data_IF_091207330725
#
_entry.id   IF_091207330725
#
_cell.length_a   1.000
_cell.length_b   1.000
_cell.length_c   1.000
_cell.angle_alpha   90.00
_cell.angle_beta   90.00
_cell.angle_gamma   90.00
#
_symmetry.space_group_name_H-M   'P 1'
#
loop_
_entity.id
_entity.type
_entity.pdbx_description
1 polymer ?
#
# COMPACT_ATOMS: atom_id res chain seq x y z
N UNK A 1 55.26 11.39 45.25
CA UNK A 1 54.46 10.38 44.13
C UNK A 1 53.82 10.57 43.05
N UNK A 2 54.90 10.25 41.95
CA UNK A 2 54.68 9.99 40.53
C UNK A 2 53.00 8.91 40.37
N UNK A 3 52.58 9.95 39.56
CA UNK A 3 51.40 9.32 38.80
C UNK A 3 51.39 9.48 37.23
N UNK A 4 52.13 8.39 36.98
CA UNK A 4 51.92 8.28 35.28
C UNK A 4 50.34 7.42 34.87
N UNK A 5 49.90 7.86 34.65
CA UNK A 5 48.34 6.85 34.25
C UNK A 5 47.76 7.73 33.13
N UNK A 6 48.32 8.94 32.71
CA UNK A 6 47.26 9.79 31.41
C UNK A 6 47.95 9.49 30.19
N UNK A 7 49.29 8.28 30.20
CA UNK A 7 49.98 8.13 28.82
C UNK A 7 49.17 6.75 28.24
N UNK A 8 48.76 5.83 28.98
CA UNK A 8 47.87 4.80 28.45
C UNK A 8 46.54 5.10 27.97
N UNK A 9 45.54 6.09 28.28
CA UNK A 9 44.86 6.06 27.86
C UNK A 9 44.26 6.68 26.21
N UNK A 10 45.30 7.75 26.63
CA UNK A 10 45.58 8.16 25.01
C UNK A 10 46.09 7.34 23.96
N UNK A 11 47.12 7.01 23.82
CA UNK A 11 47.82 5.78 23.67
C UNK A 11 46.65 4.75 22.97
N UNK A 12 45.74 4.46 23.73
CA UNK A 12 44.51 3.14 23.49
C UNK A 12 43.41 4.38 22.58
N UNK A 13 43.21 5.15 22.62
CA UNK A 13 41.82 6.49 22.35
C UNK A 13 43.19 6.34 20.44
N UNK A 14 44.17 7.01 20.24
CA UNK A 14 44.85 7.00 18.84
C UNK A 14 44.89 5.78 18.32
N UNK A 15 45.19 4.41 18.63
CA UNK A 15 44.81 3.23 18.27
C UNK A 15 43.51 2.82 18.15
N UNK A 16 42.18 3.33 18.57
CA UNK A 16 40.92 3.48 18.72
C UNK A 16 40.87 3.57 17.24
N UNK A 17 40.94 5.34 17.16
CA UNK A 17 40.93 6.13 15.82
C UNK A 17 41.79 5.65 14.65
N UNK A 18 42.95 4.91 14.34
CA UNK A 18 43.44 4.61 13.79
C UNK A 18 42.33 3.35 13.16
N UNK A 19 42.16 2.35 13.81
CA UNK A 19 41.69 1.33 13.70
C UNK A 19 40.29 1.98 12.97
N UNK A 20 39.37 2.57 13.34
CA UNK A 20 38.52 3.49 12.69
C UNK A 20 38.62 4.02 11.07
N UNK A 21 39.42 4.80 11.01
CA UNK A 21 40.25 5.18 10.36
C UNK A 21 40.20 4.40 8.79
N UNK A 22 40.96 2.95 9.25
CA UNK A 22 41.93 1.66 8.69
C UNK A 22 40.20 1.05 8.14
N UNK A 23 38.94 1.08 8.82
CA UNK A 23 37.28 0.49 8.89
C UNK A 23 37.06 1.37 7.56
N UNK A 24 36.95 2.85 7.76
CA UNK A 24 36.67 3.55 6.89
C UNK A 24 37.20 3.84 4.95
N UNK A 25 38.80 4.05 5.60
CA UNK A 25 39.25 3.25 4.21
C UNK A 25 39.25 2.18 4.10
N UNK A 26 38.73 1.40 4.23
CA UNK A 26 38.52 -0.39 3.82
C UNK A 26 37.18 -0.35 3.13
N UNK A 27 36.37 0.63 3.67
CA UNK A 27 34.92 1.10 2.71
C UNK A 27 34.81 2.19 1.60
N UNK A 28 36.18 2.41 1.67
CA UNK A 28 36.49 3.22 0.25
C UNK A 28 37.68 2.59 -0.97
N UNK A 29 37.50 1.26 -0.76
CA UNK A 29 37.79 0.48 -1.73
C UNK A 29 36.96 0.11 -3.11
N UNK A 30 36.19 0.97 -3.40
CA UNK A 30 35.70 1.11 -4.26
C UNK A 30 36.90 1.24 -5.73
N UNK A 31 36.81 0.23 -6.60
CA UNK A 31 37.75 0.09 -7.42
C UNK A 31 37.11 1.07 -8.61
N UNK A 32 37.68 1.97 -9.05
CA UNK A 32 37.12 2.51 -10.89
C UNK A 32 35.80 2.96 -10.31
N UNK A 33 35.45 4.72 -11.35
CA UNK A 33 34.33 5.55 -11.41
C UNK A 33 33.35 4.80 -12.27
N UNK A 34 33.68 3.75 -13.14
CA UNK A 34 32.86 3.15 -14.30
C UNK A 34 32.00 2.22 -13.22
N UNK A 35 32.14 1.52 -12.32
CA UNK A 35 31.19 0.69 -10.84
C UNK A 35 30.40 1.83 -10.61
N UNK A 36 30.60 3.78 -10.54
CA UNK A 36 29.70 3.94 -10.07
C UNK A 36 28.90 4.55 -11.28
N UNK A 37 29.31 4.72 -12.13
CA UNK A 37 28.08 4.69 -13.60
C UNK A 37 27.19 3.46 -14.19
N UNK A 38 27.72 2.41 -13.67
CA UNK A 38 26.75 0.86 -13.94
C UNK A 38 26.00 1.17 -12.46
N UNK A 39 26.69 1.87 -11.37
CA UNK A 39 25.74 1.65 -10.46
C UNK A 39 24.26 3.09 -10.24
N UNK A 40 24.54 3.67 -11.72
CA UNK A 40 23.96 5.01 -11.52
C UNK A 40 22.93 4.45 -12.28
N UNK A 41 23.12 3.74 -13.49
CA UNK A 41 21.98 2.85 -14.35
C UNK A 41 21.10 2.04 -13.25
N UNK A 42 21.75 1.04 -12.47
CA UNK A 42 21.34 0.01 -11.27
C UNK A 42 20.27 1.09 -10.72
N UNK A 43 20.72 1.97 -9.97
CA UNK A 43 20.12 2.63 -9.23
C UNK A 43 19.28 3.19 -9.68
N UNK A 44 19.05 4.02 -11.05
CA UNK A 44 17.59 4.43 -12.00
C UNK A 44 17.03 3.71 -12.40
N UNK A 45 16.81 2.50 -12.65
CA UNK A 45 16.25 1.06 -12.54
C UNK A 45 15.52 1.20 -11.49
N UNK A 46 16.23 0.82 -10.35
CA UNK A 46 15.59 0.26 -8.94
C UNK A 46 14.54 1.46 -8.64
N UNK A 47 14.87 2.63 -9.11
CA UNK A 47 14.24 3.81 -8.74
C UNK A 47 13.02 4.03 -9.58
N UNK A 48 12.84 3.65 -10.74
CA UNK A 48 11.74 3.48 -11.71
C UNK A 48 10.72 2.37 -11.10
N UNK A 49 11.52 1.41 -11.05
CA UNK A 49 10.67 0.16 -10.79
C UNK A 49 9.99 0.07 -9.24
N UNK A 50 10.71 1.26 -8.42
CA UNK A 50 9.97 1.68 -7.00
C UNK A 50 8.91 2.50 -7.24
N UNK A 51 9.18 3.76 -7.94
CA UNK A 51 8.08 4.62 -8.07
C UNK A 51 6.92 3.64 -9.18
N UNK A 52 7.52 3.00 -10.03
CA UNK A 52 6.10 2.17 -10.94
C UNK A 52 5.26 1.26 -9.53
N UNK A 53 5.70 0.68 -8.72
CA UNK A 53 5.05 0.14 -7.68
C UNK A 53 4.31 0.96 -7.29
N UNK A 54 5.35 2.15 -6.38
CA UNK A 54 4.10 3.05 -5.77
C UNK A 54 2.80 3.36 -6.25
N UNK A 55 3.31 4.08 -7.68
CA UNK A 55 2.53 3.91 -8.28
C UNK A 55 1.18 3.51 -8.64
N UNK A 56 1.67 1.75 -8.73
CA UNK A 56 0.69 0.85 -8.99
C UNK A 56 -0.54 0.69 -8.03
N UNK A 57 0.63 0.49 -6.71
CA UNK A 57 -0.33 0.59 -5.20
C UNK A 57 -1.30 1.61 -5.01
N UNK A 58 -0.82 3.35 -5.46
CA UNK A 58 -1.79 4.04 -5.32
C UNK A 58 -2.68 4.45 -6.36
N UNK A 59 -2.73 3.42 -7.33
CA UNK A 59 -3.80 3.42 -8.54
C UNK A 59 -4.38 2.58 -7.79
N UNK A 60 -4.27 1.26 -7.53
CA UNK A 60 -5.19 0.37 -6.97
C UNK A 60 -6.56 1.05 -5.56
N UNK A 61 -6.08 1.66 -4.84
CA UNK A 61 -6.70 2.61 -3.60
C UNK A 61 -7.48 3.78 -4.32
N UNK A 62 -7.35 4.39 -5.27
CA UNK A 62 -7.73 5.59 -6.34
C UNK A 62 -8.94 4.71 -6.92
N UNK A 63 -8.73 3.68 -7.67
CA UNK A 63 -9.75 3.09 -8.01
C UNK A 63 -11.10 2.18 -7.00
N UNK A 64 -10.70 2.28 -6.17
CA UNK A 64 -11.41 1.91 -4.96
C UNK A 64 -12.67 3.31 -4.04
N UNK A 65 -11.75 4.13 -4.28
CA UNK A 65 -12.68 5.70 -4.42
C UNK A 65 -13.60 5.52 -4.82
N UNK A 66 -13.60 5.19 -6.22
CA UNK A 66 -14.61 5.17 -7.43
C UNK A 66 -15.25 3.98 -7.16
N UNK A 67 -15.35 2.59 -7.49
CA UNK A 67 -15.40 2.21 -6.93
C UNK A 67 -16.89 1.61 -6.10
N UNK A 68 -16.28 2.69 -5.31
CA UNK A 68 -17.61 2.87 -3.79
C UNK A 68 -18.85 4.50 -4.38
N UNK A 69 -18.98 4.64 -5.36
CA UNK A 69 -19.45 5.78 -5.82
C UNK A 69 -21.25 5.01 -5.28
N UNK A 70 -22.16 5.31 -5.72
CA UNK A 70 -23.61 4.91 -5.42
C UNK A 70 -24.38 5.41 -6.67
N UNK A 71 -25.00 4.29 -7.92
CA UNK A 71 -25.62 4.60 -8.81
C UNK A 71 -27.10 5.20 -8.41
N UNK A 72 -27.46 6.36 -9.40
CA UNK A 72 -28.58 6.63 -8.88
C UNK A 72 -30.04 5.88 -9.71
N UNK A 73 -30.98 5.35 -8.61
CA UNK A 73 -31.84 4.98 -9.44
C UNK A 73 -33.03 5.46 -9.95
N UNK A 74 -33.21 5.18 -11.07
CA UNK A 74 -34.03 6.24 -11.81
C UNK A 74 -35.54 5.84 -12.04
N UNK A 75 -35.44 4.21 -12.05
CA UNK A 75 -37.14 3.38 -11.95
C UNK A 75 -37.09 1.90 -11.63
N UNK A 76 -38.04 1.66 -11.47
CA UNK A 76 -38.50 -0.02 -11.60
C UNK A 76 -39.37 -0.21 -12.97
N UNK A 77 -38.37 -1.13 -13.52
CA UNK A 77 -39.45 -1.55 -14.55
C UNK A 77 -39.99 -0.03 -15.15
N UNK A 78 -41.10 -0.42 -15.50
CA UNK A 78 -41.66 1.12 -16.09
C UNK A 78 -42.01 1.86 -15.19
N UNK A 79 -41.99 2.18 -13.80
CA UNK A 79 -42.69 3.40 -12.64
C UNK A 79 -41.17 3.83 -12.58
N UNK A 80 -41.17 5.08 -12.95
CA UNK A 80 -40.21 6.24 -12.28
C UNK A 80 -40.20 6.72 -11.05
N UNK A 81 -39.28 6.32 -10.44
CA UNK A 81 -39.21 6.08 -8.58
C UNK A 81 -37.78 6.76 -8.43
N UNK A 82 -38.17 8.17 -7.81
CA UNK A 82 -37.17 8.67 -7.12
C UNK A 82 -36.38 8.53 -5.89
N UNK A 83 -35.52 7.49 -5.55
CA UNK A 83 -34.26 7.30 -4.77
C UNK A 83 -35.21 5.93 -4.01
N UNK A 84 -34.32 5.85 -2.93
CA UNK A 84 -34.37 3.83 -2.28
C UNK A 84 -35.44 3.47 -1.76
N UNK A 85 -35.98 4.75 -0.97
CA UNK A 85 -37.30 4.13 -0.13
C UNK A 85 -38.22 3.67 -1.05
N UNK A 86 -38.65 4.02 -1.99
CA UNK A 86 -39.93 3.70 -2.74
C UNK A 86 -39.25 2.62 -3.20
N UNK A 87 -37.93 2.26 -4.01
CA UNK A 87 -37.69 0.86 -4.22
C UNK A 87 -37.68 -0.50 -3.54
N UNK A 88 -37.45 0.09 -2.13
CA UNK A 88 -37.76 -1.45 -1.37
C UNK A 88 -38.50 -1.36 -0.77
N UNK A 89 -40.14 -0.81 -0.67
CA UNK A 89 -41.16 -1.10 -0.66
C UNK A 89 -41.54 -1.86 -2.42
N UNK A 90 -41.70 -1.74 -3.43
CA UNK A 90 -41.61 -2.49 -5.06
C UNK A 90 -41.29 -3.41 -5.00
N UNK A 91 -39.48 -3.56 -4.59
CA UNK A 91 -38.88 -4.71 -4.67
C UNK A 91 -39.39 -6.22 -4.13
N UNK A 92 -39.74 -5.59 -2.83
CA UNK A 92 -41.14 -6.70 -1.70
C UNK A 92 -42.14 -7.17 -2.04
N UNK A 93 -42.74 -6.38 -3.18
CA UNK A 93 -44.27 -6.51 -3.88
C UNK A 93 -44.34 -6.92 -5.06
N UNK A 94 -43.26 -6.75 -5.40
CA UNK A 94 -43.55 -7.15 -7.46
C UNK A 94 -41.88 -7.73 -7.87
N UNK A 95 -41.12 -7.43 -6.95
CA UNK A 95 -39.67 -8.36 -7.57
C UNK A 95 -39.05 -7.70 -8.63
N UNK A 96 -39.26 -6.50 -8.71
CA UNK A 96 -38.90 -5.66 -10.07
C UNK A 96 -37.45 -5.68 -10.17
N UNK A 97 -37.05 -5.72 -11.15
CA UNK A 97 -35.63 -4.73 -11.68
C UNK A 97 -35.04 -3.66 -11.49
N UNK A 98 -34.49 -3.04 -10.47
CA UNK A 98 -33.69 -1.89 -10.62
C UNK A 98 -33.13 -1.25 -11.78
N UNK A 99 -34.30 -0.10 -12.89
CA UNK A 99 -33.05 0.64 -13.88
C UNK A 99 -32.10 1.61 -13.01
N UNK A 100 -30.79 1.65 -13.49
CA UNK A 100 -29.86 2.22 -12.59
C UNK A 100 -29.11 2.84 -13.86
N UNK A 101 -29.28 4.59 -13.95
CA UNK A 101 -28.68 5.34 -14.47
C UNK A 101 -27.01 5.74 -13.84
N UNK A 102 -25.71 5.42 -14.60
CA UNK A 102 -24.86 5.26 -13.91
C UNK A 102 -23.61 5.47 -15.12
N UNK A 103 -22.70 6.69 -14.44
CA UNK A 103 -22.14 7.29 -15.36
C UNK A 103 -20.21 6.36 -15.65
N UNK A 104 -20.43 5.31 -14.85
CA UNK A 104 -19.11 3.82 -14.97
C UNK A 104 -19.96 3.05 -13.97
N UNK A 105 -19.49 1.89 -14.52
CA UNK A 105 -19.95 0.74 -13.94
C UNK A 105 -18.91 0.95 -12.39
N UNK A 106 -19.61 0.86 -11.71
CA UNK A 106 -18.81 0.82 -10.14
C UNK A 106 -19.01 -1.07 -9.75
N UNK A 107 -18.46 -0.85 -8.30
CA UNK A 107 -18.87 -2.73 -7.99
C UNK A 107 -19.73 -2.93 -7.11
N UNK A 108 -20.41 -1.80 -6.71
CA UNK A 108 -21.88 -1.67 -6.14
C UNK A 108 -23.06 -2.37 -7.11
N UNK A 109 -22.49 -1.95 -8.61
CA UNK A 109 -23.50 -2.35 -9.47
C UNK A 109 -23.09 -3.43 -9.67
N UNK A 110 -21.99 -4.06 -10.08
CA UNK A 110 -21.63 -5.44 -10.86
C UNK A 110 -22.82 -6.34 -9.69
N UNK A 111 -21.91 -5.97 -8.40
CA UNK A 111 -22.23 -6.62 -7.20
C UNK A 111 -23.99 -6.65 -6.86
N UNK A 112 -24.89 -5.73 -7.23
CA UNK A 112 -25.72 -5.79 -6.94
C UNK A 112 -26.20 -5.37 -5.48
N UNK A 113 -25.29 -4.22 -5.09
CA UNK A 113 -25.67 -3.57 -3.62
C UNK A 113 -26.01 -1.99 -3.68
N UNK A 114 -27.52 -2.31 -3.30
CA UNK A 114 -27.83 -0.44 -4.18
C UNK A 114 -28.50 -0.07 -2.95
N UNK A 115 -28.68 1.34 -2.37
CA UNK A 115 -29.49 1.84 -1.68
C UNK A 115 -28.67 1.32 0.00
N UNK A 116 -29.48 0.27 0.53
CA UNK A 116 -29.29 0.26 2.19
C UNK A 116 -27.95 -0.66 2.07
N UNK A 117 -27.58 -1.80 1.12
CA UNK A 117 -26.99 -2.72 1.14
C UNK A 117 -25.18 -1.87 0.49
N UNK A 118 -25.94 -0.63 0.36
CA UNK A 118 -24.60 -0.13 0.01
C UNK A 118 -23.92 0.55 1.13
N UNK A 119 -24.50 0.63 1.90
CA UNK A 119 -23.32 0.69 3.53
C UNK A 119 -22.49 -0.49 3.68
N UNK A 120 -22.54 -1.27 3.48
CA UNK A 120 -21.85 -2.60 3.72
C UNK A 120 -20.74 -2.04 2.71
N UNK A 121 -20.92 -1.86 1.61
CA UNK A 121 -19.45 -1.42 0.85
C UNK A 121 -18.96 -0.47 0.78
N UNK A 122 -19.37 0.97 2.08
CA UNK A 122 -18.55 1.82 2.57
C UNK A 122 -17.80 1.29 3.35
N UNK A 123 -18.93 0.75 4.31
CA UNK A 123 -18.13 -0.29 5.46
C UNK A 123 -16.81 -0.86 5.05
N UNK A 124 -16.86 -1.38 4.09
CA UNK A 124 -15.34 -2.42 3.13
C UNK A 124 -14.26 -1.51 3.47
N UNK A 125 -14.70 -0.09 2.71
CA UNK A 125 -13.81 1.15 1.98
C UNK A 125 -13.11 1.41 3.07
N UNK A 126 -13.57 1.84 4.39
CA UNK A 126 -13.30 1.92 5.69
C UNK A 126 -12.47 1.61 6.45
N UNK A 127 -12.66 -0.26 6.31
CA UNK A 127 -11.77 -0.79 6.75
C UNK A 127 -10.43 -1.20 5.83
N UNK A 128 -10.49 -1.19 4.41
CA UNK A 128 -9.42 -1.47 3.81
C UNK A 128 -8.38 -0.54 3.93
N UNK A 129 -8.98 0.82 4.28
CA UNK A 129 -8.59 2.93 3.92
C UNK A 129 -7.39 2.49 5.89
N UNK A 130 -8.81 2.23 6.59
CA UNK A 130 -7.48 1.49 8.02
C UNK A 130 -6.68 0.60 7.97
N UNK A 131 -6.58 -0.66 7.73
CA UNK A 131 -5.45 -1.06 7.28
C UNK A 131 -4.71 -0.78 6.49
N UNK A 132 -4.30 0.18 5.47
CA UNK A 132 -3.11 0.75 4.62
C UNK A 132 -2.70 1.71 5.96
N UNK A 133 -3.64 2.26 6.63
CA UNK A 133 -3.19 2.96 8.05
C UNK A 133 -2.19 2.02 8.91
N UNK A 134 -2.56 1.42 9.78
CA UNK A 134 -2.20 0.30 10.33
C UNK A 134 -0.94 -0.41 9.27
N UNK A 135 -1.12 -0.86 8.19
CA UNK A 135 0.06 -1.42 7.83
C UNK A 135 1.59 -0.48 7.70
N UNK A 136 0.86 1.11 7.38
CA UNK A 136 2.08 1.71 7.49
C UNK A 136 3.14 1.95 9.09
N UNK A 137 2.35 1.84 9.55
CA UNK A 137 2.50 1.94 10.80
C UNK A 137 3.80 1.23 11.67
N UNK A 138 2.64 -0.54 11.16
CA UNK A 138 3.55 -1.79 10.94
C UNK A 138 5.04 -1.98 10.37
N UNK A 139 4.83 -1.93 9.25
CA UNK A 139 5.96 -1.57 8.39
C UNK A 139 7.06 -0.61 8.30
N UNK A 140 6.63 0.33 8.66
CA UNK A 140 8.32 1.94 9.49
C UNK A 140 8.31 1.19 10.34
N UNK A 141 8.14 0.37 11.42
CA UNK A 141 8.80 0.24 12.76
C UNK A 141 9.51 -1.07 12.17
N UNK A 142 9.44 -2.06 11.58
CA UNK A 142 9.69 -3.41 10.90
C UNK A 142 10.81 -2.92 10.15
N UNK A 143 10.49 -2.03 8.99
CA UNK A 143 11.73 -1.37 8.04
C UNK A 143 13.00 -1.25 9.19
N UNK A 144 12.89 0.04 9.80
CA UNK A 144 14.21 0.15 10.44
C UNK A 144 14.55 -0.97 11.09
N UNK A 145 13.94 -2.14 11.48
CA UNK A 145 14.87 -2.99 12.04
C UNK A 145 15.11 -3.95 11.10
N UNK A 146 14.47 -4.57 10.09
CA UNK A 146 14.39 -5.79 9.24
C UNK A 146 15.47 -5.80 8.24
N UNK A 147 15.94 -4.11 7.78
CA UNK A 147 16.74 -3.59 6.36
C UNK A 147 15.95 -3.50 5.46
N UNK A 148 15.95 -2.51 4.94
CA UNK A 148 14.93 -1.49 4.03
C UNK A 148 14.83 -2.03 2.90
N UNK A 149 15.53 -3.44 2.34
CA UNK A 149 15.44 -3.85 0.95
C UNK A 149 14.92 -4.91 0.98
N UNK A 150 14.64 -5.58 1.77
CA UNK A 150 14.19 -7.25 2.08
C UNK A 150 12.27 -7.02 2.65
N UNK A 151 12.24 -5.89 3.91
CA UNK A 151 10.54 -5.09 3.93
C UNK A 151 10.24 -5.17 2.69
N UNK A 152 10.81 -4.18 1.48
CA UNK A 152 10.50 -4.02 0.26
C UNK A 152 9.88 -5.01 -0.65
N UNK A 153 10.56 -6.33 -1.12
CA UNK A 153 10.67 -7.38 -2.04
C UNK A 153 9.40 -8.05 -1.05
N UNK A 154 9.33 -8.13 0.29
CA UNK A 154 8.49 -9.37 0.38
C UNK A 154 7.23 -8.31 0.51
N UNK A 155 6.68 -6.92 0.56
CA UNK A 155 5.64 -6.35 0.32
C UNK A 155 4.86 -5.90 -0.83
N UNK A 156 6.07 -5.96 -1.78
CA UNK A 156 5.86 -6.28 -2.99
C UNK A 156 5.06 -7.54 -3.58
N UNK A 157 5.43 -8.44 -3.02
CA UNK A 157 5.65 -9.50 -3.61
C UNK A 157 4.10 -10.53 -2.69
N UNK A 158 4.04 -9.67 -1.74
CA UNK A 158 2.47 -10.17 -1.32
C UNK A 158 1.47 -8.96 -1.81
N UNK A 159 1.58 -8.02 -1.83
CA UNK A 159 0.80 -7.21 -2.77
C UNK A 159 0.32 -7.20 -3.94
N UNK A 160 1.43 -8.26 -4.71
CA UNK A 160 1.17 -8.51 -6.13
C UNK A 160 -0.19 -10.08 -6.29
N UNK A 161 0.59 -10.99 -5.28
CA UNK A 161 -0.28 -12.01 -4.63
C UNK A 161 -1.88 -11.71 -4.36
N UNK A 162 -2.14 -10.72 -3.44
CA UNK A 162 -2.97 -10.25 -2.93
C UNK A 162 -4.45 -9.57 -3.76
N UNK A 163 -3.51 -8.68 -4.52
CA UNK A 163 -4.22 -8.13 -5.91
C UNK A 163 -5.22 -9.24 -6.83
N UNK A 164 -3.95 -10.16 -7.16
CA UNK A 164 -4.40 -11.81 -8.06
C UNK A 164 -5.37 -12.08 -7.31
N UNK A 165 -5.20 -12.35 -6.24
CA UNK A 165 -6.62 -13.09 -5.63
C UNK A 165 -7.60 -12.76 -5.35
N UNK A 166 -7.75 -11.02 -5.19
CA UNK A 166 -8.71 -10.45 -5.07
C UNK A 166 -9.50 -10.45 -6.56
N UNK A 167 -8.92 -10.32 -7.74
CA UNK A 167 -9.54 -10.71 -9.14
C UNK A 167 -10.11 -11.77 -9.09
N UNK A 168 -9.82 -12.91 -8.63
CA UNK A 168 -10.89 -14.08 -8.31
C UNK A 168 -12.21 -14.38 -7.43
N UNK A 169 -12.32 -13.59 -6.73
CA UNK A 169 -13.59 -13.65 -5.56
C UNK A 169 -15.15 -13.30 -6.27
N UNK A 170 -15.73 -13.75 -5.88
CA UNK A 170 -17.26 -14.18 -6.38
C UNK A 170 -18.09 -13.40 -5.33
N UNK A 171 -17.20 -12.58 -4.43
CA UNK A 171 -18.45 -11.94 -3.17
C UNK A 171 -17.60 -11.08 -2.73
N UNK A 172 -18.05 -9.64 -2.37
CA UNK A 172 -17.44 -8.69 -2.32
C UNK A 172 -17.09 -8.57 -0.81
N UNK A 173 -17.12 -9.58 0.37
CA UNK A 173 -16.48 -10.05 1.43
C UNK A 173 -15.68 -10.39 1.17
N UNK A 174 -15.41 -10.97 0.57
CA UNK A 174 -14.32 -11.85 0.20
C UNK A 174 -13.09 -10.77 -0.85
N UNK A 175 -13.70 -10.43 -1.80
CA UNK A 175 -12.98 -9.34 -2.78
C UNK A 175 -12.12 -7.66 -1.61
N UNK A 176 -13.28 -7.62 -0.71
CA UNK A 176 -13.02 -6.71 0.55
C UNK A 176 -11.92 -7.45 1.60
N UNK A 177 -11.73 -8.24 1.87
CA UNK A 177 -10.69 -8.98 2.50
C UNK A 177 -9.53 -8.67 2.02
N UNK A 178 -9.32 -9.50 1.13
CA UNK A 178 -8.11 -9.67 0.29
C UNK A 178 -7.55 -8.90 -0.16
N UNK A 179 -8.15 -7.04 -0.23
CA UNK A 179 -7.66 -6.11 -0.82
C UNK A 179 -7.19 -4.94 0.48
N UNK A 180 -7.99 -5.56 2.01
CA UNK A 180 -8.04 -5.11 2.95
C UNK A 180 -6.43 -5.29 3.25
N UNK A 181 -5.57 -6.55 3.37
CA UNK A 181 -4.46 -7.26 3.27
C UNK A 181 -3.64 -6.84 2.24
N UNK A 182 -3.90 -6.96 0.89
CA UNK A 182 -3.64 -6.12 0.10
C UNK A 182 -2.81 -4.41 0.23
N UNK A 183 -3.80 -3.95 0.89
CA UNK A 183 -3.76 -2.75 1.42
C UNK A 183 -2.88 -2.28 2.90
N UNK A 184 -2.64 -3.68 3.69
CA UNK A 184 -1.47 -3.14 4.72
C UNK A 184 -0.34 -3.39 3.95
N UNK A 185 0.13 -4.15 3.29
CA UNK A 185 1.27 -4.66 2.33
C UNK A 185 1.46 -2.92 1.81
N UNK A 186 0.58 -2.54 1.12
CA UNK A 186 0.73 -1.20 0.25
C UNK A 186 1.55 -0.29 0.85
N UNK A 187 0.33 -0.23 2.26
CA UNK A 187 0.88 1.10 3.38
C UNK A 187 2.56 0.66 3.60
N UNK A 188 3.25 -0.25 3.58
CA UNK A 188 4.47 -1.07 3.77
C UNK A 188 5.36 0.03 2.48
N UNK A 189 4.85 -0.38 2.01
CA UNK A 189 5.21 0.34 0.43
C UNK A 189 5.53 1.87 0.39
N UNK A 190 4.64 2.89 0.77
CA UNK A 190 4.69 4.25 0.71
C UNK A 190 5.49 4.81 1.79
N UNK A 191 5.11 4.03 3.14
CA UNK A 191 6.63 4.65 4.14
C UNK A 191 8.02 4.33 3.62
N UNK A 192 8.20 3.17 2.92
CA UNK A 192 9.55 3.26 1.89
C UNK A 192 10.05 4.63 0.97
N UNK A 193 8.97 4.69 0.10
CA UNK A 193 8.92 6.19 -0.43
C UNK A 193 9.37 7.02 0.20
N UNK A 194 8.47 7.27 1.35
CA UNK A 194 8.73 8.62 2.18
C UNK A 194 9.80 8.68 3.36
N UNK A 195 10.54 8.21 3.29
CA UNK A 195 11.76 8.08 3.89
C UNK A 195 12.79 7.99 3.15
N UNK A 196 13.03 9.30 2.42
CA UNK A 196 14.44 9.06 1.95
C UNK A 196 15.76 8.99 2.71
N UNK A 197 16.34 8.04 2.57
CA UNK A 197 17.72 8.04 3.49
C UNK A 197 18.81 9.25 3.12
#
# INVERSE_FOLDING_TARGET
MSTPSSSSEDENFIKAEEKVLEVMKKDSKFKTLDDLVELRWYCLLVLFMAEATAFTALASVTMMVFAGANPTVVGCDNTVINGCHELSALKNLSGCTPVLEYQFESVQVEFNYICDDAKKVKNTITIQTFGVLVGAAIFGQVSDNFGRRKALIISCIGNAIFNLISSYSPDLFYFALWRTVAGVFAGGITVWVALPA
#
